data_IF_873595889684
#
_entry.id   IF_873595889684
#
_cell.length_a   1.000
_cell.length_b   1.000
_cell.length_c   1.000
_cell.angle_alpha   90.00
_cell.angle_beta   90.00
_cell.angle_gamma   90.00
#
_symmetry.space_group_name_H-M   'P 1'
#
loop_
_entity.id
_entity.type
_entity.pdbx_description
1 polymer ?
#
# COMPACT_ATOMS: atom_id res chain seq x y z
N UNK A 1 -24.97 6.04 -9.77
CA UNK A 1 -24.26 5.77 -8.46
C UNK A 1 -25.17 5.37 -7.39
N UNK A 2 -25.55 3.99 -7.54
CA UNK A 2 -26.06 3.65 -6.50
C UNK A 2 -25.19 3.05 -5.21
N UNK A 3 -26.15 2.56 -4.18
CA UNK A 3 -24.72 1.55 -3.11
C UNK A 3 -24.44 1.12 -3.24
N UNK A 4 -24.60 -0.16 -3.87
CA UNK A 4 -23.76 -0.87 -4.67
C UNK A 4 -22.46 -0.95 -5.04
N UNK A 5 -22.54 0.00 -6.22
CA UNK A 5 -21.57 0.46 -6.90
C UNK A 5 -20.62 1.77 -6.34
N UNK A 6 -21.31 2.06 -5.02
CA UNK A 6 -20.42 2.82 -3.84
C UNK A 6 -19.25 1.71 -3.10
N UNK A 7 -19.74 0.88 -2.69
CA UNK A 7 -19.47 -0.28 -2.05
C UNK A 7 -18.58 -0.97 -3.30
N UNK A 8 -19.08 -1.52 -4.42
CA UNK A 8 -17.90 -1.87 -5.43
C UNK A 8 -16.80 -1.11 -5.41
N UNK A 9 -16.57 0.07 -5.65
CA UNK A 9 -15.68 1.13 -6.00
C UNK A 9 -14.95 1.19 -4.36
N UNK A 10 -15.20 0.95 -3.25
CA UNK A 10 -14.45 1.22 -2.07
C UNK A 10 -13.42 -0.28 -1.98
N UNK A 11 -14.09 -1.49 -2.69
CA UNK A 11 -13.85 -2.36 -2.28
C UNK A 11 -12.63 -2.78 -3.18
N UNK A 12 -13.00 -2.51 -4.68
CA UNK A 12 -11.43 -1.64 -5.65
C UNK A 12 -10.79 -1.33 -5.24
N UNK A 13 -10.94 -0.06 -4.62
CA UNK A 13 -10.27 1.20 -3.65
C UNK A 13 -8.94 -0.06 -2.57
N UNK A 14 -9.69 -0.40 -1.93
CA UNK A 14 -9.03 -1.43 -0.62
C UNK A 14 -8.01 -2.31 -1.59
N UNK A 15 -8.32 -2.72 -2.80
CA UNK A 15 -8.10 -4.16 -3.57
C UNK A 15 -6.59 -3.13 -4.19
N UNK A 16 -6.77 -2.14 -4.50
CA UNK A 16 -5.32 -1.25 -5.12
C UNK A 16 -4.43 -1.10 -4.33
N UNK A 17 -4.82 -0.80 -3.04
CA UNK A 17 -3.97 -0.04 -1.58
C UNK A 17 -3.51 -1.34 -1.28
N UNK A 18 -3.87 -2.48 -1.29
CA UNK A 18 -3.32 -3.88 -0.98
C UNK A 18 -2.05 -4.28 -1.82
N UNK A 19 -2.24 -3.85 -3.70
CA UNK A 19 -1.55 -4.45 -4.29
C UNK A 19 -0.26 -3.00 -4.20
N UNK A 20 -0.48 -2.06 -3.90
CA UNK A 20 0.58 -0.56 -4.33
C UNK A 20 1.25 -1.20 -2.81
N UNK A 21 1.03 -1.71 -1.95
CA UNK A 21 1.85 -2.12 -0.87
C UNK A 21 2.37 -3.43 -0.67
N UNK A 22 2.36 -4.06 -1.72
CA UNK A 22 2.60 -5.02 -2.08
C UNK A 22 3.89 -4.74 -2.83
N UNK A 23 3.24 -3.80 -4.04
CA UNK A 23 4.82 -3.59 -4.84
C UNK A 23 5.87 -2.64 -4.23
N UNK A 24 5.42 -1.55 -3.30
CA UNK A 24 6.24 -1.01 -3.09
C UNK A 24 7.73 -1.76 -2.38
N UNK A 25 6.35 -3.06 -0.80
CA UNK A 25 7.43 -3.93 -0.21
C UNK A 25 8.04 -4.95 -0.89
N UNK A 26 8.01 -5.17 -2.30
CA UNK A 26 9.13 -6.09 -2.96
C UNK A 26 10.13 -4.94 -3.30
N UNK A 27 9.84 -3.59 -3.67
CA UNK A 27 10.88 -2.97 -4.37
C UNK A 27 11.73 -2.66 -3.61
N UNK A 28 11.06 -2.32 -2.20
CA UNK A 28 11.98 -1.84 -0.83
C UNK A 28 13.41 -3.46 -0.42
N UNK A 29 12.67 -4.24 -1.14
CA UNK A 29 13.76 -5.74 -0.97
C UNK A 29 14.39 -5.89 -1.81
N UNK A 30 14.29 -5.23 -3.41
CA UNK A 30 15.17 -5.62 -4.21
C UNK A 30 16.34 -4.35 -3.47
N UNK A 31 16.03 -3.37 -3.41
CA UNK A 31 17.04 -2.00 -3.04
C UNK A 31 17.40 -2.71 -1.71
N UNK A 32 17.30 -3.77 -0.98
CA UNK A 32 17.84 -4.17 0.26
C UNK A 32 19.11 -4.80 0.30
N UNK A 33 18.40 -5.78 -0.88
CA UNK A 33 19.71 -6.88 -1.94
C UNK A 33 20.62 -6.64 -2.56
N UNK A 34 20.62 -5.19 -3.37
CA UNK A 34 21.37 -3.98 -3.46
C UNK A 34 22.29 -3.47 -2.65
N UNK A 35 22.35 -3.08 -1.38
CA UNK A 35 22.31 -2.47 -0.16
C UNK A 35 22.33 -1.45 -0.05
N UNK A 36 21.27 -0.41 -1.33
CA UNK A 36 20.53 0.51 -1.10
C UNK A 36 19.88 0.94 -0.12
N UNK A 37 19.84 0.50 1.55
CA UNK A 37 19.00 0.96 2.52
C UNK A 37 18.95 2.36 2.77
N UNK A 38 20.15 2.97 2.92
CA UNK A 38 20.66 3.95 2.88
C UNK A 38 19.46 5.15 2.17
N UNK A 39 19.72 5.14 0.87
CA UNK A 39 19.08 5.87 -0.32
C UNK A 39 18.11 7.21 0.21
N UNK A 40 17.71 8.24 -0.48
CA UNK A 40 16.90 8.76 -0.19
C UNK A 40 15.61 8.34 -1.01
N UNK A 41 15.67 7.32 -1.98
CA UNK A 41 14.61 6.26 -2.85
C UNK A 41 14.06 5.73 -1.93
N UNK A 42 14.87 4.45 -1.03
CA UNK A 42 14.44 3.59 0.04
C UNK A 42 13.73 4.54 0.99
N UNK A 43 13.87 5.34 1.47
CA UNK A 43 13.71 6.55 2.25
C UNK A 43 12.19 6.91 2.24
N UNK A 44 12.08 7.31 0.98
CA UNK A 44 10.84 7.42 0.02
C UNK A 44 9.56 6.54 0.13
N UNK A 45 10.41 5.15 -0.25
CA UNK A 45 9.02 4.21 -0.69
C UNK A 45 8.85 3.88 0.63
N UNK A 46 10.02 3.66 2.23
CA UNK A 46 9.66 3.37 3.20
C UNK A 46 8.49 4.14 4.42
N UNK A 47 8.45 5.79 3.73
CA UNK A 47 7.44 6.54 4.07
C UNK A 47 5.99 6.34 3.64
N UNK A 48 6.34 6.16 2.54
CA UNK A 48 5.05 5.49 1.47
C UNK A 48 4.22 4.02 1.85
N UNK A 49 5.25 3.27 2.41
CA UNK A 49 4.76 1.83 2.74
C UNK A 49 4.53 1.78 4.01
N UNK A 50 4.80 2.89 5.33
CA UNK A 50 4.42 3.12 6.39
C UNK A 50 2.48 3.87 5.86
N UNK A 51 2.68 4.75 5.17
CA UNK A 51 1.39 5.42 5.00
C UNK A 51 0.12 4.30 4.67
N UNK A 52 0.51 3.14 3.45
CA UNK A 52 -0.42 2.00 2.99
C UNK A 52 -0.44 1.04 4.51
N UNK A 53 0.44 0.92 4.99
CA UNK A 53 -0.08 -0.03 5.67
C UNK A 53 -1.51 0.56 7.20
N UNK A 54 -1.28 2.20 7.35
CA UNK A 54 -2.03 2.16 8.07
C UNK A 54 -3.49 2.46 7.18
N UNK A 55 -3.38 2.86 6.50
CA UNK A 55 -4.63 2.95 5.49
C UNK A 55 -5.52 1.48 5.27
N UNK A 56 -4.37 -0.05 4.72
CA UNK A 56 -4.94 -0.98 4.78
C UNK A 56 -5.66 -1.69 6.22
N UNK A 57 -4.92 -1.15 7.67
CA UNK A 57 -5.80 -1.17 8.90
C UNK A 57 -6.48 -0.71 8.46
N UNK A 58 -7.00 0.40 8.48
CA UNK A 58 -7.82 1.21 8.67
C UNK A 58 -9.63 0.64 7.92
N UNK A 59 -9.08 0.28 6.68
CA UNK A 59 -10.15 -0.24 5.51
C UNK A 59 -10.48 -1.81 6.26
N UNK A 60 -9.26 -2.58 6.75
CA UNK A 60 -9.93 -4.23 7.61
C UNK A 60 -10.81 -3.23 8.80
N UNK A 61 -10.25 -2.80 9.48
CA UNK A 61 -11.17 -2.23 10.73
C UNK A 61 -12.39 -1.91 10.37
N UNK A 62 -12.77 -2.07 8.94
CA UNK A 62 -14.23 -1.76 8.44
C UNK A 62 -14.81 -3.19 7.50
N UNK A 63 -13.55 -4.00 7.29
CA UNK A 63 -14.56 -5.24 7.09
C UNK A 63 -13.97 -4.98 5.07
N UNK A 64 -13.11 -3.96 5.40
CA UNK A 64 -12.84 -3.43 3.70
C UNK A 64 -11.52 -4.07 3.28
#
# INVERSE_FOLDING_TARGET
MNDAERLDAYDAFAADVRSELADVSARMEELRGANKVKTATYRQLFATRVTLKDIVRRLEEHGL
#
